data_IF_172544211447
#
_entry.id   IF_172544211447
#
_cell.length_a   1.000
_cell.length_b   1.000
_cell.length_c   1.000
_cell.angle_alpha   90.00
_cell.angle_beta   90.00
_cell.angle_gamma   90.00
#
_symmetry.space_group_name_H-M   'P 1'
#
loop_
_entity.id
_entity.type
_entity.pdbx_description
1 polymer ?
#
# COMPACT_ATOMS: atom_id res chain seq x y z
N UNK A 1 -17.65 -14.50 -22.37
CA UNK A 1 -18.11 -12.93 -21.75
C UNK A 1 -17.21 -13.23 -20.28
N UNK A 2 -16.60 -12.11 -20.40
CA UNK A 2 -15.51 -11.81 -19.28
C UNK A 2 -16.20 -11.10 -18.14
N UNK A 3 -16.46 -11.83 -16.69
CA UNK A 3 -17.37 -10.91 -15.71
C UNK A 3 -16.37 -9.42 -15.53
N UNK A 4 -17.46 -8.17 -15.43
CA UNK A 4 -16.39 -6.91 -14.93
C UNK A 4 -16.25 -7.31 -13.31
N UNK A 5 -15.00 -7.14 -13.44
CA UNK A 5 -14.15 -7.39 -12.30
C UNK A 5 -14.17 -6.17 -11.47
N UNK A 6 -15.07 -6.51 -10.61
CA UNK A 6 -14.94 -5.75 -9.13
C UNK A 6 -13.98 -5.83 -8.48
N UNK A 7 -12.93 -5.29 -8.34
CA UNK A 7 -11.94 -4.95 -7.44
C UNK A 7 -12.59 -5.25 -6.18
N UNK A 8 -12.18 -6.39 -5.50
CA UNK A 8 -12.18 -6.28 -3.85
C UNK A 8 -11.46 -5.28 -3.55
N UNK A 9 -11.91 -5.05 -2.41
CA UNK A 9 -11.09 -4.40 -1.49
C UNK A 9 -9.31 -5.04 -1.14
N UNK A 10 -8.00 -4.75 -1.65
CA UNK A 10 -7.13 -5.26 -0.59
C UNK A 10 -7.21 -6.12 0.51
N UNK A 11 -6.97 -6.89 0.66
CA UNK A 11 -7.16 -7.95 2.15
C UNK A 11 -5.69 -7.08 3.19
N UNK A 12 -6.22 -6.64 4.15
CA UNK A 12 -5.66 -5.73 4.98
C UNK A 12 -5.20 -7.11 6.32
N UNK A 13 -4.39 -6.10 6.87
CA UNK A 13 -3.04 -6.97 7.83
C UNK A 13 -3.93 -6.10 9.40
N UNK A 14 -4.12 -6.79 10.36
CA UNK A 14 -4.26 -6.61 11.59
C UNK A 14 -3.90 -7.00 12.79
N UNK A 15 -3.39 -6.52 13.66
CA UNK A 15 -2.93 -6.67 14.95
C UNK A 15 -3.62 -6.90 15.89
N UNK A 16 -3.32 -8.04 16.49
CA UNK A 16 -4.20 -8.08 18.12
C UNK A 16 -2.91 -8.26 19.20
N UNK A 17 -2.44 -8.12 20.22
CA UNK A 17 -1.73 -8.04 21.71
C UNK A 17 -2.57 -8.73 22.28
N UNK A 18 -1.21 -10.24 23.03
CA UNK A 18 -1.88 -10.53 23.99
C UNK A 18 -0.47 -9.65 25.10
N UNK A 19 -1.73 -9.57 26.07
CA UNK A 19 -0.88 -8.43 27.09
C UNK A 19 -0.52 -8.59 28.36
N UNK A 20 0.56 -7.95 28.94
CA UNK A 20 0.55 -8.11 30.31
C UNK A 20 -0.56 -8.23 31.70
N UNK A 21 -1.98 -7.89 31.07
CA UNK A 21 -3.02 -7.77 31.80
C UNK A 21 -3.88 -9.05 31.36
N UNK A 22 -3.80 -9.96 31.07
CA UNK A 22 -4.11 -11.20 30.48
C UNK A 22 -5.03 -10.81 29.66
N UNK A 23 -5.18 -9.91 28.52
CA UNK A 23 -5.98 -9.38 27.50
C UNK A 23 -5.75 -9.32 26.10
N UNK A 24 -6.92 -9.62 24.95
CA UNK A 24 -6.70 -9.07 24.00
C UNK A 24 -6.80 -7.66 23.74
N UNK A 25 -5.58 -7.32 23.10
CA UNK A 25 -5.99 -5.61 22.62
C UNK A 25 -5.74 -5.32 21.21
N UNK A 26 -6.93 -4.65 20.24
CA UNK A 26 -8.03 -5.06 20.64
C UNK A 26 -9.08 -6.12 21.02
N UNK A 27 -9.82 -6.49 22.18
CA UNK A 27 -10.21 -7.49 22.65
C UNK A 27 -11.40 -8.14 21.45
N UNK A 28 -12.05 -6.51 20.52
CA UNK A 28 -13.04 -6.69 19.69
C UNK A 28 -12.78 -6.19 17.85
N UNK A 29 -12.56 -6.80 17.40
CA UNK A 29 -12.27 -6.86 16.11
C UNK A 29 -12.74 -6.77 14.82
N UNK A 30 -12.87 -5.87 14.50
CA UNK A 30 -13.71 -6.08 13.00
C UNK A 30 -13.01 -5.91 11.58
N UNK A 31 -13.49 -6.67 10.52
CA UNK A 31 -12.63 -6.76 9.67
C UNK A 31 -13.31 -7.19 8.14
N UNK A 32 -12.71 -7.49 7.31
CA UNK A 32 -13.97 -7.70 5.96
C UNK A 32 -13.05 -8.96 5.66
N UNK A 33 -13.73 -10.18 5.14
CA UNK A 33 -13.48 -10.90 4.24
C UNK A 33 -12.10 -10.89 3.52
N UNK A 34 -11.07 -12.09 3.62
CA UNK A 34 -10.10 -12.21 3.22
C UNK A 34 -8.73 -11.35 3.53
N UNK A 35 -9.21 -10.70 5.41
CA UNK A 35 -8.03 -10.22 6.22
C UNK A 35 -7.14 -11.24 6.94
N UNK A 36 -6.26 -10.91 7.40
CA UNK A 36 -5.68 -11.03 7.82
C UNK A 36 -5.66 -10.98 9.01
N UNK A 37 -5.39 -11.75 10.71
CA UNK A 37 -5.20 -11.12 11.77
C UNK A 37 -3.64 -11.75 12.55
N UNK A 38 -3.12 -11.05 12.92
CA UNK A 38 -1.93 -11.21 13.92
C UNK A 38 -2.05 -11.24 15.19
N UNK A 39 -1.85 -12.19 16.09
CA UNK A 39 -2.01 -12.21 17.50
C UNK A 39 -0.51 -12.18 17.57
N UNK A 40 0.42 -11.19 18.62
CA UNK A 40 1.47 -11.41 19.12
C UNK A 40 1.73 -10.90 20.46
N UNK A 41 2.21 -12.09 21.08
CA UNK A 41 2.68 -12.11 22.71
C UNK A 41 3.20 -10.69 22.86
N UNK A 42 3.05 -9.86 23.95
CA UNK A 42 3.88 -8.57 24.45
C UNK A 42 4.17 -8.80 25.95
N UNK A 43 3.60 -9.58 26.23
CA UNK A 43 4.02 -10.23 27.65
C UNK A 43 5.46 -11.10 27.81
N UNK A 44 5.97 -10.66 28.47
CA UNK A 44 7.50 -10.76 28.77
C UNK A 44 7.77 -11.88 29.91
N UNK A 45 6.42 -11.99 30.32
CA UNK A 45 6.37 -13.03 31.49
C UNK A 45 6.06 -14.03 31.58
N UNK A 46 4.72 -13.96 30.27
CA UNK A 46 3.48 -14.97 30.39
C UNK A 46 3.35 -15.82 28.85
N UNK A 47 3.18 -17.05 28.49
CA UNK A 47 3.21 -17.96 27.46
C UNK A 47 1.75 -17.45 27.06
N UNK A 48 1.14 -16.48 26.25
CA UNK A 48 -0.66 -16.87 25.18
C UNK A 48 -1.08 -17.71 24.41
N UNK A 49 -1.93 -17.78 24.23
CA UNK A 49 -2.65 -18.33 23.02
C UNK A 49 -3.80 -17.69 22.25
N UNK A 50 -4.13 -18.42 21.17
CA UNK A 50 -5.29 -18.12 20.17
C UNK A 50 -6.11 -18.80 19.81
N UNK A 51 -7.45 -19.41 20.52
CA UNK A 51 -8.08 -20.64 20.82
C UNK A 51 -9.61 -20.51 19.86
N UNK A 52 -9.97 -20.70 19.49
CA UNK A 52 -11.38 -20.43 18.57
C UNK A 52 -12.29 -21.72 19.46
N UNK A 53 -13.00 -20.36 20.32
CA UNK A 53 -14.34 -21.18 20.90
C UNK A 53 -15.15 -22.36 20.13
N UNK A 54 -14.85 -22.17 18.54
CA UNK A 54 -15.84 -23.14 17.36
C UNK A 54 -14.56 -24.45 17.58
N UNK A 55 -13.63 -23.98 17.43
CA UNK A 55 -12.52 -25.18 16.97
C UNK A 55 -11.73 -24.85 15.95
N UNK A 56 -12.09 -23.67 14.71
CA UNK A 56 -11.36 -23.55 14.13
C UNK A 56 -10.38 -23.01 13.69
N UNK A 57 -9.37 -22.70 14.61
CA UNK A 57 -7.71 -22.73 15.41
C UNK A 57 -7.84 -22.40 16.16
N UNK A 58 -6.58 -22.84 16.36
CA UNK A 58 -5.24 -22.87 17.59
C UNK A 58 -3.77 -22.77 17.46
N UNK A 59 -3.44 -21.48 17.97
CA UNK A 59 -2.32 -21.38 17.60
C UNK A 59 -1.20 -21.71 18.30
N UNK A 60 -1.50 -22.30 19.24
CA UNK A 60 -0.65 -23.29 20.30
C UNK A 60 -0.01 -22.15 20.90
N UNK A 61 0.88 -22.23 22.00
CA UNK A 61 1.51 -21.37 22.82
C UNK A 61 2.70 -20.55 21.86
N UNK A 62 2.67 -19.12 22.11
CA UNK A 62 2.87 -17.92 21.79
C UNK A 62 4.16 -17.22 22.53
N UNK A 63 5.14 -17.30 22.29
CA UNK A 63 6.34 -16.80 23.43
C UNK A 63 6.48 -15.36 23.50
N UNK A 64 7.13 -14.38 24.49
CA UNK A 64 7.13 -13.47 24.05
C UNK A 64 7.70 -12.99 22.60
N UNK A 65 7.42 -11.80 21.89
CA UNK A 65 7.63 -11.05 20.57
C UNK A 65 7.06 -12.23 20.00
N UNK A 66 6.89 -13.26 19.89
CA UNK A 66 6.37 -14.21 19.23
C UNK A 66 4.80 -14.02 18.64
N UNK A 67 4.55 -14.84 17.42
CA UNK A 67 3.38 -14.41 16.66
C UNK A 67 2.55 -15.59 15.92
N UNK A 68 1.19 -15.45 15.75
CA UNK A 68 0.58 -16.17 14.63
C UNK A 68 -0.30 -15.42 14.15
N UNK A 69 -0.64 -16.17 12.75
CA UNK A 69 -1.31 -14.85 11.93
C UNK A 69 -2.39 -16.39 11.26
N UNK A 70 -3.95 -15.67 10.65
CA UNK A 70 -4.38 -16.25 10.17
C UNK A 70 -5.18 -15.53 9.54
N UNK A 71 -5.43 -15.85 7.99
CA UNK A 71 -6.17 -15.45 7.08
C UNK A 71 -7.66 -15.57 7.28
N UNK A 72 -8.58 -14.86 6.94
CA UNK A 72 -10.91 -14.94 7.48
C UNK A 72 -11.11 -15.03 6.40
N UNK A 73 -11.17 -15.89 5.45
CA UNK A 73 -11.85 -15.77 3.87
C UNK A 73 -13.45 -15.70 4.11
N UNK A 74 -14.28 -16.03 5.17
CA UNK A 74 -15.70 -15.97 5.54
C UNK A 74 -15.90 -15.18 6.26
N UNK A 75 -17.27 -14.64 5.78
CA UNK A 75 -17.69 -13.57 6.99
C UNK A 75 -18.45 -14.71 7.97
N UNK A 76 -18.22 -13.70 9.26
CA UNK A 76 -18.74 -14.33 10.72
C UNK A 76 -18.56 -13.63 11.74
N UNK A 77 -18.79 -14.30 13.09
CA UNK A 77 -18.55 -13.78 13.81
C UNK A 77 -17.61 -14.98 15.15
N UNK A 78 -16.23 -14.96 15.01
CA UNK A 78 -15.28 -15.81 15.46
C UNK A 78 -15.08 -15.60 17.70
N UNK A 79 -15.81 -16.26 18.14
CA UNK A 79 -15.29 -15.61 19.71
C UNK A 79 -13.92 -16.48 19.68
N UNK A 80 -13.35 -16.04 20.64
CA UNK A 80 -12.20 -17.24 20.85
C UNK A 80 -11.27 -16.70 22.07
N UNK A 81 -10.19 -17.20 23.29
CA UNK A 81 -10.20 -16.91 24.37
C UNK A 81 -8.54 -18.04 23.69
N UNK A 82 -7.89 -17.22 25.41
CA UNK A 82 -6.85 -17.37 25.37
C UNK A 82 -6.77 -18.82 26.71
N UNK A 83 -6.62 -20.36 26.25
CA UNK A 83 -6.65 -21.66 26.91
C UNK A 83 -5.85 -21.68 28.18
N UNK A 84 -4.75 -20.74 28.37
CA UNK A 84 -4.17 -20.59 30.03
C UNK A 84 -4.97 -19.79 31.11
N UNK A 85 -5.32 -18.87 30.33
CA UNK A 85 -6.07 -17.58 30.95
C UNK A 85 -7.53 -17.04 31.12
N UNK A 86 -8.40 -17.65 30.44
CA UNK A 86 -9.89 -17.62 30.09
C UNK A 86 -10.64 -17.91 31.51
N UNK A 87 -10.15 -18.07 32.37
CA UNK A 87 -10.58 -18.20 33.76
C UNK A 87 -10.65 -17.01 34.35
N UNK A 88 -9.63 -16.22 33.73
CA UNK A 88 -9.34 -14.45 34.06
C UNK A 88 -10.49 -13.72 33.36
N UNK A 89 -10.35 -14.21 31.99
CA UNK A 89 -11.55 -13.48 31.35
C UNK A 89 -10.86 -12.73 29.86
N UNK A 90 -9.49 -13.68 29.73
CA UNK A 90 -9.18 -13.48 28.51
C UNK A 90 -9.66 -13.69 27.29
N UNK A 91 -10.32 -13.06 26.77
CA UNK A 91 -11.70 -13.26 25.84
C UNK A 91 -11.67 -12.47 24.52
N UNK A 92 -11.50 -12.41 23.24
CA UNK A 92 -12.08 -11.77 21.92
C UNK A 92 -13.03 -12.14 21.16
N UNK A 93 -13.16 -11.22 20.35
CA UNK A 93 -14.29 -11.48 19.11
C UNK A 93 -13.34 -10.99 17.85
N UNK A 94 -13.09 -11.61 16.58
CA UNK A 94 -13.36 -11.45 15.22
C UNK A 94 -14.61 -11.17 14.47
N UNK A 95 -15.02 -9.76 14.00
CA UNK A 95 -16.21 -9.84 13.43
C UNK A 95 -15.30 -9.93 12.03
N UNK A 96 -16.19 -10.56 11.27
CA UNK A 96 -15.78 -10.60 9.77
C UNK A 96 -17.07 -9.77 8.89
N UNK A 97 -16.90 -8.85 8.45
CA UNK A 97 -17.91 -8.28 7.60
C UNK A 97 -17.45 -8.98 6.00
N UNK A 98 -18.27 -8.50 5.33
CA UNK A 98 -18.24 -8.48 3.76
C UNK A 98 -17.11 -8.04 2.98
N UNK A 99 -16.26 -8.20 2.15
CA UNK A 99 -15.35 -7.53 1.49
C UNK A 99 -15.92 -6.29 0.80
N UNK A 100 -15.39 -5.16 1.60
CA UNK A 100 -16.13 -3.96 0.31
C UNK A 100 -15.61 -3.69 -1.25
N UNK A 101 -16.53 -3.92 -1.83
CA UNK A 101 -16.38 -4.43 -3.36
C UNK A 101 -16.09 -2.90 -3.79
N UNK A 102 -14.81 -2.64 -4.53
CA UNK A 102 -14.58 -1.33 -4.61
C UNK A 102 -15.21 -1.29 -6.33
N UNK A 103 -16.09 -0.19 -6.42
CA UNK A 103 -16.49 -0.01 -8.17
C UNK A 103 -15.10 0.18 -8.30
N UNK A 104 -14.58 -0.04 -9.87
CA UNK A 104 -13.32 0.19 -10.75
C UNK A 104 -13.63 1.34 -11.37
N UNK A 105 -12.69 1.95 -11.30
CA UNK A 105 -12.81 4.01 -11.79
C UNK A 105 -13.39 3.46 -13.24
N UNK A 106 -14.36 4.50 -13.25
CA UNK A 106 -15.13 4.62 -14.64
C UNK A 106 -15.03 5.87 -15.28
N UNK A 107 -15.00 5.93 -16.71
CA UNK A 107 -14.84 6.96 -17.67
C UNK A 107 -16.39 7.48 -18.22
N UNK A 108 -16.45 8.52 -17.60
CA UNK A 108 -17.95 8.81 -18.21
C UNK A 108 -17.54 10.19 -19.20
N UNK A 109 -19.27 10.71 -19.10
CA UNK A 109 -18.91 12.31 -19.89
C UNK A 109 -18.14 12.47 -20.76
N UNK A 110 -18.10 11.45 -22.10
CA UNK A 110 -16.70 11.57 -23.02
C UNK A 110 -17.48 12.58 -24.27
N UNK A 111 -16.56 13.69 -24.35
CA UNK A 111 -17.08 14.89 -25.34
C UNK A 111 -15.78 15.28 -26.29
N UNK A 112 -15.78 15.35 -27.53
CA UNK A 112 -15.02 15.99 -28.20
C UNK A 112 -14.88 17.81 -28.06
N UNK A 113 -13.99 18.18 -28.31
CA UNK A 113 -14.08 19.48 -28.14
C UNK A 113 -13.08 20.16 -29.38
N UNK A 114 -13.09 21.42 -29.37
CA UNK A 114 -12.41 21.65 -30.64
C UNK A 114 -11.06 21.91 -30.44
N UNK A 115 -10.42 21.73 -29.04
CA UNK A 115 -8.66 21.54 -28.77
C UNK A 115 -8.60 20.19 -28.15
N UNK A 116 -9.20 18.95 -28.25
CA UNK A 116 -9.38 18.15 -27.77
C UNK A 116 -10.29 16.67 -27.18
N UNK A 117 -9.82 15.77 -26.59
CA UNK A 117 -10.87 14.66 -26.03
C UNK A 117 -11.14 14.98 -24.40
N UNK A 118 -12.12 15.30 -23.80
CA UNK A 118 -12.58 15.04 -22.56
C UNK A 118 -13.27 13.95 -22.20
N UNK A 119 -13.04 13.78 -20.69
CA UNK A 119 -14.33 12.51 -20.52
C UNK A 119 -13.96 12.62 -18.44
N UNK A 120 -14.74 12.52 -17.71
CA UNK A 120 -14.54 12.58 -16.62
C UNK A 120 -14.11 11.21 -15.98
N UNK A 121 -13.48 11.20 -14.58
CA UNK A 121 -13.00 9.67 -14.44
C UNK A 121 -13.88 10.10 -12.83
N UNK A 122 -14.62 8.84 -12.65
CA UNK A 122 -15.45 8.73 -11.56
C UNK A 122 -14.84 7.56 -10.45
N UNK A 123 -15.48 7.24 -9.54
CA UNK A 123 -15.57 6.06 -8.60
C UNK A 123 -13.67 6.01 -8.44
N UNK A 124 -13.17 7.02 -8.02
CA UNK A 124 -12.05 6.73 -7.73
C UNK A 124 -12.07 6.86 -5.82
N UNK A 125 -11.12 5.99 -5.41
CA UNK A 125 -10.82 6.27 -3.78
C UNK A 125 -10.01 7.31 -3.31
N UNK A 126 -10.71 8.23 -2.45
CA UNK A 126 -9.81 9.14 -1.64
C UNK A 126 -8.58 8.83 -1.22
N UNK A 127 -7.34 9.53 -1.12
CA UNK A 127 -5.79 9.03 -0.61
C UNK A 127 -5.30 7.71 -1.45
N UNK A 128 -5.91 7.13 -2.66
CA UNK A 128 -5.05 6.38 -3.78
C UNK A 128 -4.88 7.21 -4.89
N UNK A 129 -3.74 6.33 -5.08
CA UNK A 129 -2.60 6.74 -6.50
C UNK A 129 -4.09 5.70 -7.52
N UNK A 130 -4.07 6.70 -8.64
CA UNK A 130 -4.70 6.11 -9.99
C UNK A 130 -4.00 6.78 -10.81
N UNK A 131 -4.16 5.94 -11.85
CA UNK A 131 -3.33 5.71 -13.18
C UNK A 131 -4.25 6.15 -14.17
N UNK A 132 -4.65 7.20 -14.87
CA UNK A 132 -5.05 7.40 -16.00
C UNK A 132 -4.06 6.77 -17.38
N UNK A 133 -4.69 5.52 -18.42
CA UNK A 133 -3.78 5.07 -19.56
C UNK A 133 -4.39 5.44 -20.78
N UNK A 134 -3.19 5.60 -21.88
CA UNK A 134 -3.80 5.44 -22.95
C UNK A 134 -3.22 4.67 -24.16
N UNK A 135 -4.05 4.16 -25.40
CA UNK A 135 -3.31 3.24 -26.11
C UNK A 135 -3.99 3.74 -27.49
N UNK A 136 -3.44 3.08 -28.33
CA UNK A 136 -3.90 3.33 -29.64
C UNK A 136 -3.90 1.88 -30.51
N UNK A 137 -3.43 0.90 -29.80
CA UNK A 137 -4.32 -0.47 -30.35
C UNK A 137 -4.23 -1.72 -29.43
N UNK A 138 -5.29 -1.10 -28.65
CA UNK A 138 -5.45 -1.99 -26.70
C UNK A 138 -4.58 -2.72 -26.09
N UNK A 139 -3.42 -2.63 -26.71
CA UNK A 139 -2.30 -3.72 -25.88
C UNK A 139 -1.29 -2.61 -25.57
N UNK A 140 -0.73 -2.03 -26.03
CA UNK A 140 0.38 -1.11 -25.33
C UNK A 140 -0.45 0.24 -24.92
N UNK A 141 -0.40 0.28 -23.35
CA UNK A 141 -1.06 1.15 -22.75
C UNK A 141 0.04 2.08 -21.92
N UNK A 142 -0.27 3.29 -22.25
CA UNK A 142 0.90 4.44 -21.75
C UNK A 142 0.37 5.33 -20.89
N UNK A 143 0.59 5.39 -19.31
CA UNK A 143 0.16 6.34 -18.31
C UNK A 143 0.20 7.60 -19.13
N UNK A 144 -0.53 8.62 -18.86
CA UNK A 144 -1.32 9.99 -19.35
C UNK A 144 -1.18 10.82 -18.34
N UNK A 145 -1.67 10.41 -17.02
CA UNK A 145 -1.77 11.16 -16.21
C UNK A 145 -2.01 9.94 -14.55
N UNK A 146 -1.39 10.78 -13.75
CA UNK A 146 -1.36 9.87 -12.59
C UNK A 146 -1.53 11.08 -11.07
N UNK A 147 -2.11 10.64 -10.62
CA UNK A 147 -2.50 11.61 -9.04
C UNK A 147 -3.03 10.52 -7.45
N UNK A 148 -2.61 11.20 -6.95
CA UNK A 148 -2.93 10.64 -5.41
C UNK A 148 -4.89 11.25 -5.77
N UNK A 149 -5.93 10.44 -5.32
CA UNK A 149 -7.19 10.97 -5.90
C UNK A 149 -7.55 12.20 -3.97
N UNK A 150 -7.74 12.97 -4.43
CA UNK A 150 -8.47 13.83 -3.39
C UNK A 150 -10.12 14.28 -3.23
N UNK A 151 -10.37 13.97 -4.48
CA UNK A 151 -11.84 13.39 -4.56
C UNK A 151 -12.28 12.07 -5.45
N UNK A 152 -13.45 11.69 -5.47
CA UNK A 152 -13.90 10.54 -5.51
C UNK A 152 -13.88 10.61 -7.87
N UNK A 153 -13.70 12.01 -8.03
CA UNK A 153 -13.00 11.67 -9.55
C UNK A 153 -12.85 13.19 -9.85
N UNK A 154 -12.37 13.42 -11.25
CA UNK A 154 -11.88 14.54 -11.66
C UNK A 154 -12.45 14.48 -13.49
N UNK A 155 -12.19 15.81 -14.11
CA UNK A 155 -12.10 15.76 -15.52
C UNK A 155 -10.44 15.76 -16.01
N UNK A 156 -10.80 14.97 -17.30
CA UNK A 156 -9.79 15.57 -17.59
C UNK A 156 -9.87 15.35 -19.20
N UNK A 157 -8.93 16.70 -19.51
CA UNK A 157 -8.41 17.27 -21.30
C UNK A 157 -7.46 16.54 -21.80
N UNK A 158 -7.75 15.65 -22.66
CA UNK A 158 -6.36 14.93 -23.55
C UNK A 158 -6.60 16.18 -25.00
N UNK A 159 -5.57 17.24 -24.78
CA UNK A 159 -4.83 17.92 -25.92
C UNK A 159 -3.92 17.31 -26.99
N UNK A 160 -2.92 16.16 -26.77
CA UNK A 160 -2.58 15.82 -27.83
C UNK A 160 -3.19 15.68 -28.95
N UNK A 161 -2.17 15.52 -30.30
CA UNK A 161 -2.71 15.65 -31.61
C UNK A 161 -3.60 14.32 -31.69
N UNK A 162 -4.70 14.64 -32.72
CA UNK A 162 -5.61 13.10 -32.94
C UNK A 162 -5.12 12.42 -33.46
N UNK A 163 -5.35 10.81 -33.40
CA UNK A 163 -4.89 9.71 -34.16
C UNK A 163 -6.31 9.11 -34.40
N UNK A 164 -5.88 8.06 -35.35
CA UNK A 164 -6.83 7.21 -35.97
C UNK A 164 -8.30 6.77 -34.85
N UNK A 165 -7.27 6.07 -34.00
CA UNK A 165 -8.04 5.56 -32.59
C UNK A 165 -7.15 6.02 -30.98
N UNK A 166 -7.77 6.19 -29.77
CA UNK A 166 -7.18 6.08 -28.68
C UNK A 166 -8.00 5.88 -27.83
N UNK A 167 -8.22 4.92 -27.17
CA UNK A 167 -8.43 3.88 -25.70
C UNK A 167 -7.98 4.71 -24.27
N UNK A 168 -8.82 4.68 -23.62
CA UNK A 168 -8.59 5.13 -22.24
C UNK A 168 -9.34 3.92 -21.27
N UNK A 169 -8.18 4.08 -20.56
CA UNK A 169 -8.60 3.17 -18.88
C UNK A 169 -7.85 4.03 -17.70
N UNK A 170 -9.20 3.81 -16.87
CA UNK A 170 -8.39 4.39 -15.25
C UNK A 170 -7.67 3.45 -14.52
N UNK A 171 -7.12 2.96 -13.87
CA UNK A 171 -6.48 1.74 -12.91
C UNK A 171 -6.61 2.59 -11.32
N UNK A 172 -7.01 1.89 -10.43
CA UNK A 172 -6.51 2.11 -9.20
C UNK A 172 -5.33 1.24 -8.91
N UNK A 173 -4.12 2.21 -8.18
CA UNK A 173 -3.14 1.01 -7.99
C UNK A 173 -3.52 0.56 -6.50
N UNK A 174 -3.17 -0.93 -6.28
CA UNK A 174 -3.37 -1.26 -4.98
C UNK A 174 -2.69 -0.54 -4.25
N UNK A 175 -2.80 0.05 -2.92
CA UNK A 175 -2.04 0.05 -2.01
C UNK A 175 -1.43 -1.18 -1.45
N UNK A 176 -0.68 -1.96 -2.13
CA UNK A 176 0.57 -2.22 -1.36
C UNK A 176 1.21 -1.21 -0.81
N UNK A 177 1.26 -1.42 0.65
CA UNK A 177 1.84 -0.64 1.41
C UNK A 177 3.98 -1.47 1.95
N UNK A 178 4.03 -1.22 0.06
CA UNK A 178 5.29 -0.77 0.20
C UNK A 178 5.87 0.40 0.23
N UNK A 179 6.27 1.29 1.36
CA UNK A 179 6.44 2.50 1.38
C UNK A 179 7.47 2.41 0.25
N UNK A 180 7.24 3.05 -0.79
CA UNK A 180 8.17 3.88 -1.80
C UNK A 180 8.70 4.74 -1.17
N UNK A 181 10.10 4.85 -1.59
CA UNK A 181 11.22 5.67 -0.81
C UNK A 181 10.65 7.20 -1.62
N UNK A 182 10.53 8.22 -0.03
CA UNK A 182 10.18 9.27 -1.05
C UNK A 182 11.65 10.16 -0.59
N UNK A 183 11.86 11.23 -1.44
CA UNK A 183 12.88 11.94 -1.84
C UNK A 183 12.74 13.68 -0.93
N UNK A 184 12.81 14.33 0.09
CA UNK A 184 12.02 14.74 1.00
C UNK A 184 13.23 16.35 1.49
N UNK A 185 13.22 17.20 1.30
CA UNK A 185 14.20 18.43 2.26
C UNK A 185 15.28 18.30 1.32
N UNK A 186 15.16 19.09 -0.13
CA UNK A 186 16.05 18.90 -1.14
C UNK A 186 16.66 20.37 -0.74
N UNK A 187 17.82 20.87 -0.80
CA UNK A 187 18.76 21.88 -0.44
C UNK A 187 19.96 21.49 -0.75
N UNK A 188 20.41 22.98 -1.53
CA UNK A 188 21.88 23.06 -2.57
C UNK A 188 22.58 23.33 -0.89
N UNK A 189 23.68 22.96 -0.66
CA UNK A 189 24.56 23.21 0.52
C UNK A 189 26.02 23.36 0.06
N UNK A 190 26.61 24.33 0.68
CA UNK A 190 28.51 25.04 0.40
C UNK A 190 29.02 23.89 -0.18
N UNK A 191 28.71 22.11 0.25
CA UNK A 191 29.74 20.83 -0.64
C UNK A 191 28.81 20.26 -1.01
N UNK A 192 27.62 20.65 -1.98
CA UNK A 192 27.05 19.70 -2.68
C UNK A 192 25.29 20.09 -2.69
N UNK A 193 24.81 19.13 -3.05
CA UNK A 193 22.87 18.54 -2.95
C UNK A 193 22.76 17.86 -2.11
N UNK A 194 22.01 18.15 -0.87
CA UNK A 194 21.57 17.17 0.22
C UNK A 194 19.52 17.06 -0.07
N UNK A 195 19.39 15.75 0.28
CA UNK A 195 18.16 15.49 0.82
C UNK A 195 17.76 14.54 1.46
N UNK A 196 16.59 14.67 2.02
CA UNK A 196 16.38 13.17 2.88
C UNK A 196 15.50 12.08 2.07
N UNK A 197 15.91 10.49 2.17
CA UNK A 197 15.43 9.82 1.60
C UNK A 197 14.32 8.65 3.03
N UNK A 198 12.95 9.01 2.75
CA UNK A 198 12.15 8.88 3.82
C UNK A 198 11.41 7.50 3.00
N UNK A 199 10.68 7.00 4.40
CA UNK A 199 9.66 5.70 3.75
C UNK A 199 10.25 4.23 3.29
N UNK A 200 11.42 4.43 3.70
CA UNK A 200 12.27 2.96 3.98
C UNK A 200 11.49 1.82 4.54
N UNK A 201 11.88 0.39 4.15
CA UNK A 201 11.62 -0.64 5.00
C UNK A 201 12.67 -1.08 5.22
N UNK A 202 12.73 -1.12 6.87
CA UNK A 202 13.64 -1.54 7.42
C UNK A 202 13.93 -2.99 6.92
N UNK A 203 15.16 -3.71 6.96
CA UNK A 203 16.15 -4.78 6.54
C UNK A 203 15.56 -4.76 4.71
N UNK A 204 14.59 -4.34 4.09
CA UNK A 204 15.16 -4.25 2.77
C UNK A 204 16.39 -3.67 2.19
N UNK A 205 16.64 -4.19 0.95
CA UNK A 205 18.00 -3.37 0.39
C UNK A 205 17.60 -2.37 -0.86
N UNK A 206 17.70 -1.06 -0.47
CA UNK A 206 17.38 0.22 -1.16
C UNK A 206 18.51 0.33 -2.11
N UNK A 207 18.52 0.77 -3.55
CA UNK A 207 19.09 2.20 -4.43
C UNK A 207 18.70 3.34 -4.59
N UNK A 208 19.84 4.11 -4.32
CA UNK A 208 19.94 5.55 -4.82
C UNK A 208 19.97 5.67 -5.99
N UNK A 209 19.87 6.17 -6.73
CA UNK A 209 20.21 6.62 -8.27
C UNK A 209 20.22 8.18 -8.94
N UNK A 210 21.01 8.02 -9.26
CA UNK A 210 20.96 9.67 -10.58
C UNK A 210 21.05 9.29 -12.03
N UNK A 211 20.36 10.31 -12.31
CA UNK A 211 20.59 10.54 -13.93
C UNK A 211 20.52 12.02 -14.32
N UNK A 212 21.41 12.26 -15.64
CA UNK A 212 21.50 13.80 -15.54
C UNK A 212 21.26 13.98 -17.51
N UNK A 213 20.06 12.97 -17.55
CA UNK A 213 18.80 12.95 -18.95
C UNK A 213 17.66 12.26 -18.67
N UNK A 214 17.82 11.36 -17.51
CA UNK A 214 16.17 10.54 -16.83
C UNK A 214 15.90 9.29 -18.11
N UNK A 215 17.27 9.23 -18.90
CA UNK A 215 17.11 7.77 -19.00
C UNK A 215 18.33 6.81 -19.03
N UNK A 216 19.26 7.10 -18.44
CA UNK A 216 20.43 6.59 -18.16
C UNK A 216 20.74 7.28 -16.64
N UNK A 217 20.49 5.75 -15.96
CA UNK A 217 20.50 5.70 -14.20
C UNK A 217 21.80 5.09 -13.62
N UNK A 218 22.41 5.78 -13.23
CA UNK A 218 23.41 5.07 -12.37
C UNK A 218 22.98 5.16 -10.56
N UNK A 219 23.25 4.08 -10.34
CA UNK A 219 23.40 3.99 -8.25
C UNK A 219 24.58 4.32 -8.14
N UNK A 220 24.14 5.43 -6.88
CA UNK A 220 24.83 6.42 -6.34
C UNK A 220 25.32 6.12 -5.00
N UNK A 221 23.94 5.44 -4.18
CA UNK A 221 24.13 4.47 -2.77
C UNK A 221 23.44 3.64 -2.79
N UNK A 222 23.93 2.27 -2.13
CA UNK A 222 22.94 1.36 -1.95
C UNK A 222 23.04 0.59 -0.36
N UNK A 223 22.21 0.27 -0.03
CA UNK A 223 22.19 0.07 1.65
C UNK A 223 20.78 -1.02 1.92
N UNK A 224 21.23 -1.92 3.17
CA UNK A 224 20.22 -2.28 3.64
C UNK A 224 19.74 -1.32 4.69
N UNK A 225 18.44 -0.52 4.93
CA UNK A 225 17.35 0.24 5.23
C UNK A 225 17.41 -0.36 6.82
N UNK A 226 18.74 0.08 8.15
CA UNK A 226 18.04 0.00 9.11
C UNK A 226 17.27 0.97 10.31
N UNK A 227 16.72 1.45 9.58
CA UNK A 227 15.58 3.27 9.48
C UNK A 227 14.94 3.10 8.58
N UNK A 228 13.77 3.65 8.40
CA UNK A 228 12.96 4.41 7.77
C UNK A 228 13.29 5.38 6.94
N UNK A 229 14.64 6.33 7.30
CA UNK A 229 14.84 7.10 6.22
C UNK A 229 16.29 7.45 6.79
N UNK A 230 17.24 8.29 5.63
CA UNK A 230 17.87 8.79 6.13
C UNK A 230 18.44 10.44 4.97
N UNK A 231 19.95 11.07 5.46
CA UNK A 231 20.23 12.17 4.71
C UNK A 231 21.12 11.49 3.82
N UNK A 232 21.23 12.08 2.77
CA UNK A 232 22.18 12.03 1.53
C UNK A 232 22.66 12.80 0.95
N UNK A 233 23.99 13.26 0.99
CA UNK A 233 24.82 14.49 0.17
C UNK A 233 25.36 14.13 -0.57
N UNK A 234 25.03 14.32 -1.78
CA UNK A 234 25.90 14.02 -3.19
C UNK A 234 26.97 15.90 -3.56
N UNK A 235 28.20 15.06 -2.85
CA UNK A 235 29.28 15.65 -3.48
C UNK A 235 29.98 15.84 -4.54
N UNK A 236 29.57 15.36 -5.02
CA UNK A 236 29.72 14.70 -7.02
C UNK A 236 29.75 16.33 -7.74
N UNK A 237 31.14 16.69 -8.68
CA UNK A 237 30.72 17.47 -9.39
C UNK A 237 29.89 17.90 -9.78
N UNK A 238 29.51 19.29 -9.61
CA UNK A 238 28.25 20.23 -10.61
C UNK A 238 27.88 19.63 -11.95
N UNK A 239 26.42 19.64 -12.08
CA UNK A 239 26.30 19.37 -13.85
C UNK A 239 25.11 20.53 -13.99
N UNK A 240 25.13 20.61 -15.04
CA UNK A 240 23.77 21.63 -15.59
C UNK A 240 22.23 20.97 -15.13
N UNK A 241 22.05 20.04 -15.01
CA UNK A 241 21.50 19.19 -14.33
C UNK A 241 21.20 17.39 -13.88
N UNK A 242 20.52 17.37 -12.30
CA UNK A 242 21.14 15.79 -11.94
C UNK A 242 19.78 15.79 -11.38
N UNK A 243 19.39 14.22 -11.89
CA UNK A 243 17.37 13.84 -11.45
C UNK A 243 18.09 12.81 -10.53
N UNK A 244 17.04 12.83 -9.63
CA UNK A 244 17.34 11.54 -8.09
C UNK A 244 16.60 10.66 -8.26
N UNK A 245 16.31 9.49 -7.77
CA UNK A 245 15.44 8.66 -7.68
C UNK A 245 15.57 7.22 -6.51
N UNK A 246 14.96 7.11 -5.30
CA UNK A 246 15.67 5.68 -4.52
C UNK A 246 14.40 4.94 -4.90
N UNK A 247 14.54 3.60 -5.02
CA UNK A 247 13.95 2.29 -5.21
C UNK A 247 14.13 1.10 -4.08
N UNK A 248 13.49 0.47 -3.54
CA UNK A 248 13.49 -0.73 -2.95
C UNK A 248 13.08 -1.84 -3.60
N UNK A 249 14.46 -2.60 -3.71
CA UNK A 249 14.70 -4.14 -4.36
C UNK A 249 13.93 -5.04 -3.36
N UNK A 250 13.07 -6.13 -4.44
CA UNK A 250 12.35 -7.45 -3.78
C UNK A 250 13.10 -7.98 -2.90
#
# INVERSE_FOLDING_TARGET
>A
MSSPWLERGQAAQFTVQMTPAWTFSPSNLQIQASDTVTWVNMDDSDYHDSVSSQGIWDSGPVDYLGSYSLQFPVTGTFPYADSFYDQYGMMGTIVVKPATLIPPPLLTNALTLANGFQFSVTNLIVTRTNILQASTDLVNWTAIYTNVATRTGYTYLDTRPAVQRRFYRALVLPYTAVPQPLLTNALAVTNGFQFSVTNLIVSKTNILQASTNLVNWTAIYTNVATKTGYTYLDTRPAVQRRFYRALVLP
#
